data_IF_408066191461
#
_entry.id   IF_408066191461
#
_cell.length_a   1.000
_cell.length_b   1.000
_cell.length_c   1.000
_cell.angle_alpha   90.00
_cell.angle_beta   90.00
_cell.angle_gamma   90.00
#
_symmetry.space_group_name_H-M   'P 1'
#
loop_
_entity.id
_entity.type
_entity.pdbx_description
1 polymer ?
#
# COMPACT_ATOMS: atom_id res chain seq x y z
N UNK A 1 14.04 -1.53 5.25
CA UNK A 1 12.74 -1.72 4.44
C UNK A 1 11.83 -1.25 5.02
N UNK A 2 10.91 -0.46 4.56
CA UNK A 2 9.79 -0.19 5.52
C UNK A 2 8.97 -1.66 5.58
N UNK A 3 8.31 -1.87 6.65
CA UNK A 3 7.02 -2.35 6.84
C UNK A 3 5.61 -1.99 7.12
N UNK A 4 4.84 -2.26 6.28
CA UNK A 4 3.47 -1.27 6.67
C UNK A 4 2.70 -2.43 6.91
N UNK A 5 1.44 -1.79 7.89
CA UNK A 5 0.59 -2.97 8.47
C UNK A 5 -0.61 -2.20 7.77
N UNK A 6 -1.81 -2.95 7.62
CA UNK A 6 -3.08 -2.14 6.73
C UNK A 6 -3.49 -1.22 7.93
N UNK A 7 -3.28 -0.70 8.94
CA UNK A 7 -3.77 0.56 9.71
C UNK A 7 -2.64 1.57 9.17
N UNK A 8 -1.42 1.15 9.17
CA UNK A 8 -0.69 2.47 8.48
C UNK A 8 -0.77 2.75 7.21
N UNK A 9 -1.57 1.82 6.16
CA UNK A 9 -1.43 2.55 5.41
C UNK A 9 -2.24 3.20 5.09
N UNK A 10 -3.69 2.82 5.69
CA UNK A 10 -4.91 3.64 5.71
C UNK A 10 -4.44 4.71 6.32
N UNK A 11 -3.96 5.25 7.08
CA UNK A 11 -3.41 6.20 7.95
C UNK A 11 -2.56 7.23 6.72
N UNK A 12 -1.75 6.81 5.99
CA UNK A 12 -0.99 7.25 4.78
C UNK A 12 -2.24 7.93 4.04
N UNK A 13 -3.22 7.51 3.72
CA UNK A 13 -4.20 8.09 2.98
C UNK A 13 -5.15 8.99 3.69
N UNK A 14 -5.03 9.05 4.56
CA UNK A 14 -5.78 10.00 5.61
C UNK A 14 -6.22 11.85 4.70
N UNK A 15 -7.16 11.64 4.48
CA UNK A 15 -7.47 13.33 3.85
C UNK A 15 -7.50 13.35 2.47
N UNK A 16 -7.42 11.83 1.77
CA UNK A 16 -7.94 11.55 0.39
C UNK A 16 -8.57 10.52 -0.10
N UNK A 17 -9.98 10.83 -0.67
CA UNK A 17 -11.26 9.92 -1.76
C UNK A 17 -10.01 8.33 -1.90
N UNK A 18 -10.41 7.31 -1.03
CA UNK A 18 -10.13 6.22 -1.34
C UNK A 18 -11.13 5.22 -2.24
N UNK A 19 -10.34 5.33 -3.69
CA UNK A 19 -11.88 4.48 -4.58
C UNK A 19 -11.19 3.20 -4.94
N UNK A 20 -10.02 2.62 -4.57
CA UNK A 20 -9.82 1.07 -4.81
C UNK A 20 -9.00 0.67 -3.21
N UNK A 21 -8.64 -0.46 -2.66
CA UNK A 21 -8.34 -0.62 -1.47
C UNK A 21 -7.43 -2.02 -1.42
N UNK A 22 -6.60 -2.85 -2.05
CA UNK A 22 -7.00 -4.01 -1.55
C UNK A 22 -4.91 -4.49 -1.31
N UNK A 23 -5.05 -5.82 0.01
CA UNK A 23 -4.04 -6.25 0.32
C UNK A 23 -3.54 -7.51 -0.45
N UNK A 24 -2.89 -7.69 -1.26
CA UNK A 24 -1.91 -9.13 -1.43
C UNK A 24 -0.99 -9.37 -0.80
N UNK A 25 -1.23 -11.04 -0.75
CA UNK A 25 0.31 -11.51 0.15
C UNK A 25 0.65 -12.36 -1.26
N UNK A 26 2.14 -11.83 -1.39
CA UNK A 26 2.63 -12.96 -2.69
C UNK A 26 3.94 -13.65 -2.46
N UNK A 27 4.22 -14.50 -2.44
CA UNK A 27 5.88 -15.13 -2.67
C UNK A 27 6.73 -14.46 -3.77
N UNK A 28 7.69 -14.28 -3.78
CA UNK A 28 8.70 -14.19 -3.99
C UNK A 28 10.27 -14.38 -3.69
N UNK A 29 11.15 -13.98 -5.06
CA UNK A 29 12.68 -14.21 -4.69
C UNK A 29 12.87 -12.55 -5.44
N UNK A 30 14.31 -12.69 -4.29
CA UNK A 30 15.31 -11.44 -4.23
C UNK A 30 16.14 -11.83 -5.38
N UNK A 31 16.54 -10.70 -6.19
CA UNK A 31 17.87 -10.66 -6.90
C UNK A 31 18.92 -11.68 -6.47
N UNK A 32 19.11 -11.82 -5.07
CA UNK A 32 19.88 -12.97 -4.69
C UNK A 32 19.50 -14.64 -4.68
N UNK A 33 18.11 -14.36 -5.21
CA UNK A 33 17.23 -15.66 -5.35
C UNK A 33 16.92 -16.34 -3.82
N UNK A 34 16.83 -15.18 -2.87
CA UNK A 34 16.00 -15.64 -1.06
C UNK A 34 14.76 -16.02 -1.44
N UNK A 35 14.17 -16.61 -1.02
CA UNK A 35 12.45 -16.57 -0.60
C UNK A 35 11.91 -15.36 0.47
N UNK A 36 11.19 -14.25 0.08
CA UNK A 36 10.54 -13.18 0.20
C UNK A 36 9.14 -13.44 0.46
N UNK A 37 8.25 -13.22 1.73
CA UNK A 37 6.97 -13.16 1.42
C UNK A 37 6.78 -11.54 1.65
N UNK A 38 5.72 -10.88 0.27
CA UNK A 38 5.39 -9.67 0.37
C UNK A 38 4.39 -9.21 0.51
N UNK A 39 3.85 -8.42 1.40
CA UNK A 39 2.63 -7.81 1.85
C UNK A 39 2.29 -6.62 0.78
N UNK A 40 1.45 -6.45 -0.28
CA UNK A 40 1.72 -5.38 -1.33
C UNK A 40 0.55 -4.78 -1.22
N UNK A 41 0.08 -3.67 -1.20
CA UNK A 41 -1.17 -2.89 -1.32
C UNK A 41 -1.26 -1.97 -2.29
N UNK A 42 -2.73 -2.49 -3.06
CA UNK A 42 -3.28 -1.91 -4.39
C UNK A 42 -3.76 -0.38 -3.50
N UNK A 43 -3.56 0.18 -4.16
CA UNK A 43 -4.50 1.13 -3.70
C UNK A 43 -4.47 2.54 -4.72
N UNK A 44 -5.89 3.24 -5.15
CA UNK A 44 -6.35 4.33 -5.81
C UNK A 44 -7.03 5.48 -4.98
N UNK A 45 -6.50 6.22 -4.87
CA UNK A 45 -6.49 7.54 -4.05
C UNK A 45 -6.72 8.91 -4.85
N UNK A 46 -7.74 9.45 -4.64
CA UNK A 46 -8.22 11.05 -5.47
C UNK A 46 -7.57 12.12 -3.94
N UNK A 47 -6.92 12.85 -4.40
CA UNK A 47 -7.03 14.15 -2.98
C UNK A 47 -8.33 15.12 -3.56
N UNK A 48 -8.98 15.52 -2.41
CA UNK A 48 -9.64 16.23 -2.51
C UNK A 48 -9.11 17.51 -3.11
N UNK A 49 -10.14 18.19 -3.83
CA UNK A 49 -9.55 19.70 -4.43
C UNK A 49 -9.96 20.29 -3.29
N UNK A 50 -8.59 20.84 -2.47
CA UNK A 50 -8.96 21.96 -1.61
C UNK A 50 -8.91 23.43 -2.92
N UNK A 51 -10.56 24.03 -2.99
CA UNK A 51 -10.57 24.94 -3.61
C UNK A 51 -10.11 26.29 -2.31
N UNK A 52 -8.54 26.42 -2.59
CA UNK A 52 -7.96 27.89 -1.92
C UNK A 52 -9.10 28.98 -2.02
#
# INVERSE_FOLDING_TARGET
MTFHNLQTVKKLFEGFELLYFEETAKNGKTLSGKEKFWHVFHVVAKKHHSTK
#
